data_IF_646169462464
#
_entry.id   IF_646169462464
#
_cell.length_a   1.000
_cell.length_b   1.000
_cell.length_c   1.000
_cell.angle_alpha   90.00
_cell.angle_beta   90.00
_cell.angle_gamma   90.00
#
_symmetry.space_group_name_H-M   'P 1'
#
loop_
_entity.id
_entity.type
_entity.pdbx_description
1 polymer ?
#
# COMPACT_ATOMS: atom_id res chain seq x y z
N UNK A 1 -2.52 12.18 -19.84
CA UNK A 1 -2.60 13.73 -19.43
C UNK A 1 -0.89 13.80 -19.29
N UNK A 2 -1.09 15.23 -19.80
CA UNK A 2 0.63 15.45 -19.49
C UNK A 2 1.03 16.30 -18.63
N UNK A 3 1.72 16.12 -17.33
CA UNK A 3 2.14 16.36 -16.14
C UNK A 3 3.72 16.85 -16.26
N UNK A 4 3.97 16.79 -17.70
CA UNK A 4 5.70 17.16 -17.46
C UNK A 4 5.97 18.64 -17.47
N UNK A 5 4.47 19.52 -17.92
CA UNK A 5 4.39 20.84 -17.86
C UNK A 5 4.24 21.61 -16.75
N UNK A 6 3.69 20.59 -15.48
CA UNK A 6 3.41 20.97 -13.95
C UNK A 6 4.07 20.95 -12.97
N UNK A 7 5.79 20.51 -13.57
CA UNK A 7 6.64 19.73 -12.62
C UNK A 7 6.65 19.42 -11.43
N UNK A 8 5.57 18.48 -11.71
CA UNK A 8 5.51 17.26 -10.61
C UNK A 8 6.08 16.33 -10.13
N UNK A 9 6.79 16.65 -8.76
CA UNK A 9 7.87 15.79 -8.31
C UNK A 9 7.59 14.45 -7.82
N UNK A 10 6.46 14.39 -7.39
CA UNK A 10 5.91 13.11 -6.15
C UNK A 10 4.11 13.24 -7.09
N UNK A 11 3.92 11.53 -7.52
CA UNK A 11 2.28 11.40 -7.78
C UNK A 11 2.13 10.29 -6.29
N UNK A 12 1.19 10.82 -5.84
CA UNK A 12 0.27 10.19 -4.86
C UNK A 12 -1.04 9.01 -5.23
N UNK A 13 -0.72 7.89 -5.28
CA UNK A 13 -1.20 7.12 -5.79
C UNK A 13 -2.46 6.24 -4.87
N UNK A 14 -3.50 7.19 -5.28
CA UNK A 14 -5.16 6.78 -3.79
C UNK A 14 -5.76 6.51 -5.03
N UNK A 15 -6.08 5.98 -5.51
CA UNK A 15 -7.36 5.43 -6.00
C UNK A 15 -7.76 3.73 -5.82
N UNK A 16 -6.83 2.99 -5.66
CA UNK A 16 -7.24 1.99 -5.18
C UNK A 16 -7.30 0.31 -6.26
N UNK A 17 -6.99 1.13 -7.34
CA UNK A 17 -6.94 0.52 -8.53
C UNK A 17 -5.64 -0.13 -9.65
N UNK A 18 -4.99 1.19 -9.41
CA UNK A 18 -3.85 0.92 -10.31
C UNK A 18 -2.65 0.16 -9.21
N UNK A 19 -2.61 -1.10 -8.98
CA UNK A 19 -1.88 -1.81 -7.83
C UNK A 19 -0.65 -2.97 -8.36
N UNK A 20 0.08 -2.16 -9.39
CA UNK A 20 1.59 -2.70 -9.83
C UNK A 20 2.50 -2.05 -10.24
N UNK A 21 3.25 -1.82 -9.99
CA UNK A 21 4.39 -1.06 -10.75
C UNK A 21 4.21 -0.93 -12.09
N UNK A 22 3.67 -1.60 -13.16
CA UNK A 22 3.64 -1.72 -14.80
C UNK A 22 2.66 -0.58 -14.82
N UNK A 23 1.56 -0.46 -13.76
CA UNK A 23 0.39 0.08 -14.03
C UNK A 23 0.54 1.39 -13.33
N UNK A 24 1.24 1.82 -12.63
CA UNK A 24 1.97 3.37 -12.61
C UNK A 24 3.52 3.87 -13.23
N UNK A 25 3.53 3.08 -14.24
CA UNK A 25 4.92 3.57 -15.49
C UNK A 25 4.23 5.02 -15.66
N UNK A 26 3.38 4.92 -16.50
CA UNK A 26 3.13 5.78 -17.41
C UNK A 26 3.08 7.26 -16.68
N UNK A 27 2.50 7.07 -14.99
CA UNK A 27 3.18 8.64 -14.66
C UNK A 27 4.56 8.88 -14.29
N UNK A 28 5.56 8.19 -14.29
CA UNK A 28 6.98 8.14 -14.59
C UNK A 28 7.56 8.69 -15.76
N UNK A 29 7.09 8.23 -17.05
CA UNK A 29 7.02 8.87 -18.30
C UNK A 29 6.65 9.70 -18.40
N UNK A 30 5.52 10.48 -18.20
CA UNK A 30 4.54 11.86 -18.30
C UNK A 30 5.41 12.66 -17.31
N UNK A 31 6.75 12.55 -16.73
CA UNK A 31 7.25 13.26 -15.97
C UNK A 31 7.34 13.71 -14.35
N UNK A 32 6.44 12.61 -13.78
CA UNK A 32 6.87 12.50 -12.43
C UNK A 32 8.23 11.98 -11.71
N UNK A 33 8.53 12.24 -10.57
CA UNK A 33 10.08 11.98 -9.97
C UNK A 33 10.05 10.29 -9.40
N UNK A 34 8.44 10.45 -9.23
CA UNK A 34 8.26 9.07 -8.04
C UNK A 34 6.99 9.17 -7.88
N UNK A 35 6.29 7.69 -7.61
CA UNK A 35 4.79 7.47 -7.37
C UNK A 35 4.76 6.52 -5.95
N UNK A 36 3.98 7.30 -5.22
CA UNK A 36 3.49 6.17 -4.44
C UNK A 36 2.29 5.81 -3.97
N UNK A 37 2.03 4.86 -4.32
CA UNK A 37 0.84 3.69 -3.93
C UNK A 37 0.63 3.84 -2.72
N UNK A 38 -0.86 4.04 -2.15
CA UNK A 38 -1.32 4.35 -0.85
C UNK A 38 -1.71 3.21 -0.49
N UNK A 39 -2.26 1.65 -1.07
CA UNK A 39 -2.36 0.90 -0.94
C UNK A 39 -1.75 -0.62 -0.68
N UNK A 40 -1.76 -1.75 -0.77
CA UNK A 40 -1.32 -3.31 -0.92
C UNK A 40 -1.06 -2.65 -2.45
N UNK A 41 -0.12 -3.57 -3.03
CA UNK A 41 0.61 -3.57 -4.27
C UNK A 41 0.32 -5.10 -4.62
N UNK A 42 -0.13 -6.11 -5.96
CA UNK A 42 -0.34 -7.53 -6.00
C UNK A 42 0.92 -7.97 -6.91
N UNK A 43 2.13 -6.91 -6.76
CA UNK A 43 3.25 -7.23 -7.48
C UNK A 43 4.34 -7.42 -6.37
N UNK A 44 5.48 -7.34 -7.31
CA UNK A 44 7.18 -7.47 -6.29
C UNK A 44 7.26 -5.95 -6.42
N UNK A 45 6.72 -4.90 -6.23
CA UNK A 45 6.56 -3.67 -5.64
C UNK A 45 7.45 -3.00 -4.80
N UNK A 46 8.50 -2.49 -4.38
CA UNK A 46 8.98 -2.21 -2.89
C UNK A 46 7.95 -1.40 -2.26
N UNK A 47 7.99 -1.97 -1.08
CA UNK A 47 6.74 -1.54 0.00
C UNK A 47 7.73 -1.13 1.04
N UNK A 48 6.97 -0.58 1.59
CA UNK A 48 7.76 0.27 2.93
C UNK A 48 6.79 0.83 3.91
N UNK A 49 6.91 0.40 5.15
CA UNK A 49 6.60 0.96 6.47
C UNK A 49 7.41 2.28 7.22
N UNK A 50 7.02 3.65 6.84
CA UNK A 50 7.18 4.42 8.27
C UNK A 50 7.66 3.79 9.76
N UNK A 51 8.75 3.78 10.24
CA UNK A 51 9.72 3.34 11.08
C UNK A 51 9.61 1.95 11.77
N UNK A 52 9.27 1.46 10.31
CA UNK A 52 10.04 -0.08 9.94
C UNK A 52 10.94 -0.31 9.21
N UNK A 53 11.13 -0.43 7.89
CA UNK A 53 11.67 -0.58 6.85
C UNK A 53 12.13 0.92 6.17
N UNK A 54 11.98 1.62 6.43
CA UNK A 54 12.19 2.91 5.36
C UNK A 54 13.21 3.34 4.99
N UNK A 55 14.44 3.21 5.85
CA UNK A 55 15.57 3.23 6.05
C UNK A 55 16.70 2.46 5.19
N UNK A 56 15.47 1.06 4.57
CA UNK A 56 16.27 0.17 3.41
C UNK A 56 15.31 1.01 2.10
N UNK A 57 15.14 1.67 2.00
CA UNK A 57 14.18 2.49 1.05
C UNK A 57 15.88 2.69 -0.16
N UNK A 58 15.71 2.34 -1.54
CA UNK A 58 16.88 2.39 -2.30
C UNK A 58 16.57 3.57 -3.62
N UNK A 59 15.93 4.20 -3.75
CA UNK A 59 15.59 5.35 -4.12
C UNK A 59 14.84 5.01 -5.39
N UNK A 60 13.92 3.70 -5.47
CA UNK A 60 13.00 3.22 -6.55
C UNK A 60 12.19 4.27 -6.93
N UNK A 61 11.53 4.77 -7.95
CA UNK A 61 11.13 5.29 -8.61
C UNK A 61 9.63 5.13 -8.08
N UNK A 62 9.01 3.88 -8.09
CA UNK A 62 7.50 3.57 -7.51
C UNK A 62 7.61 2.51 -6.71
N UNK A 63 7.00 3.19 -5.28
CA UNK A 63 6.94 2.34 -4.31
C UNK A 63 5.59 2.40 -3.81
N UNK A 64 5.27 1.24 -2.51
CA UNK A 64 3.96 0.64 -2.02
C UNK A 64 4.51 1.60 -0.22
N UNK A 65 3.23 2.54 0.16
CA UNK A 65 3.20 2.58 1.50
C UNK A 65 2.31 1.22 2.22
N UNK A 66 2.48 -0.07 1.63
CA UNK A 66 1.45 -1.01 2.10
C UNK A 66 0.01 -0.82 2.50
N UNK A 67 -0.32 -1.44 3.45
CA UNK A 67 -1.97 -1.06 3.97
C UNK A 67 -2.16 -0.52 5.00
N UNK A 68 -3.18 0.19 5.39
CA UNK A 68 -3.67 0.82 6.42
C UNK A 68 -3.53 -0.14 8.07
N UNK A 69 -4.10 -1.48 7.78
CA UNK A 69 -3.57 -1.95 8.85
C UNK A 69 -2.33 -2.86 8.92
N UNK A 70 -1.21 -3.02 8.29
CA UNK A 70 -0.16 -3.04 8.04
C UNK A 70 0.75 -1.83 8.95
N UNK A 71 0.19 -0.74 8.73
CA UNK A 71 0.82 0.85 8.98
C UNK A 71 0.37 0.97 10.59
N UNK A 72 -0.65 0.52 10.88
CA UNK A 72 -0.99 -0.01 12.27
C UNK A 72 -0.11 -0.72 13.10
N UNK A 73 -0.09 -2.01 12.80
CA UNK A 73 0.05 -2.93 13.80
C UNK A 73 1.51 -3.36 13.37
N UNK A 74 2.25 -3.52 12.36
CA UNK A 74 3.92 -3.52 11.82
C UNK A 74 5.20 -2.74 12.74
N UNK A 75 4.76 -1.66 12.98
CA UNK A 75 5.69 -0.79 13.99
C UNK A 75 5.35 -1.52 15.78
N UNK A 76 3.97 -1.65 15.61
CA UNK A 76 3.81 -2.59 17.17
C UNK A 76 4.62 -3.18 17.23
N UNK A 77 4.45 -4.66 16.72
CA UNK A 77 5.48 -5.49 16.84
C UNK A 77 6.66 -5.84 16.39
N UNK A 78 7.48 -4.35 16.08
CA UNK A 78 8.61 -4.12 15.97
C UNK A 78 8.94 -4.04 17.20
N UNK A 79 8.30 -2.51 17.72
CA UNK A 79 8.84 -1.92 19.14
C UNK A 79 9.28 -3.81 19.98
N UNK A 80 7.80 -4.34 19.96
CA UNK A 80 7.90 -5.23 20.96
C UNK A 80 8.59 -6.74 20.38
N UNK A 81 9.17 -7.13 19.46
CA UNK A 81 9.87 -7.93 19.00
C UNK A 81 11.65 -7.58 19.48
N UNK A 82 11.53 -6.04 18.94
CA UNK A 82 13.09 -5.57 19.58
C UNK A 82 13.31 -5.89 21.57
N UNK A 83 11.94 -5.55 22.11
CA UNK A 83 12.41 -5.26 23.17
C UNK A 83 12.22 -6.57 24.17
N UNK A 84 11.22 -7.37 23.74
CA UNK A 84 11.05 -8.54 24.57
C UNK A 84 11.49 -9.81 23.35
N UNK A 85 11.49 -10.36 22.71
CA UNK A 85 11.82 -11.54 21.44
C UNK A 85 9.80 -11.72 21.25
N UNK A 86 10.36 -11.90 20.21
CA UNK A 86 8.65 -12.57 19.78
C UNK A 86 8.69 -13.83 18.97
N UNK A 87 8.40 -15.29 19.64
CA UNK A 87 8.56 -16.00 19.06
C UNK A 87 7.01 -16.29 18.19
N UNK A 88 6.21 -16.09 18.97
CA UNK A 88 4.69 -16.09 18.05
C UNK A 88 3.63 -15.60 18.52
N UNK A 89 2.79 -14.68 17.43
CA UNK A 89 2.12 -14.01 17.99
C UNK A 89 0.57 -14.37 17.42
N UNK A 90 -0.61 -14.35 17.58
CA UNK A 90 -1.81 -13.90 17.19
C UNK A 90 -2.36 -12.76 17.28
N UNK A 91 -3.04 -12.53 15.95
CA UNK A 91 -3.90 -11.28 16.00
C UNK A 91 -5.18 -11.35 15.39
N UNK A 92 -5.99 -10.44 16.17
CA UNK A 92 -7.39 -10.37 15.91
C UNK A 92 -7.68 -8.77 15.45
N UNK A 93 -8.07 -8.54 14.18
CA UNK A 93 -8.60 -7.15 13.63
C UNK A 93 -9.51 -6.89 13.19
N UNK A 94 -10.44 -6.12 14.32
CA UNK A 94 -11.77 -5.44 13.59
C UNK A 94 -11.43 -4.16 12.81
N UNK A 95 -12.14 -4.50 11.60
CA UNK A 95 -11.57 -2.93 10.60
C UNK A 95 -13.00 -2.41 10.08
N UNK A 96 -13.31 -1.03 9.96
CA UNK A 96 -14.21 -0.58 9.33
C UNK A 96 -14.54 -0.91 7.90
N UNK A 97 -15.06 -1.38 7.06
CA UNK A 97 -16.08 -2.09 5.83
C UNK A 97 -15.16 -0.85 4.80
N UNK A 98 -14.65 -0.99 3.73
CA UNK A 98 -14.17 -0.02 2.79
C UNK A 98 -14.94 -0.21 1.37
N UNK A 99 -14.81 0.98 0.63
CA UNK A 99 -15.27 0.57 -1.27
C UNK A 99 -15.20 -1.14 -1.60
N UNK A 100 -14.64 -1.74 -1.08
CA UNK A 100 -14.26 -2.97 -2.13
C UNK A 100 -14.93 -4.06 -1.60
N UNK A 101 -15.70 -3.48 -0.31
CA UNK A 101 -16.36 -4.39 0.67
C UNK A 101 -17.80 -4.19 0.09
N UNK A 102 -18.57 -4.41 -1.20
CA UNK A 102 -20.08 -3.91 -1.52
C UNK A 102 -20.84 -5.01 -0.80
N UNK A 103 -21.54 -4.25 0.14
CA UNK A 103 -22.74 -4.46 0.99
C UNK A 103 -23.48 -4.93 0.63
N UNK A 104 -24.10 -4.06 -0.91
CA UNK A 104 -25.46 -4.41 -1.09
C UNK A 104 -25.11 -4.02 -2.63
N UNK A 105 -26.30 -4.62 -3.22
CA UNK A 105 -26.52 -4.38 -4.77
C UNK A 105 -25.48 -4.20 -5.69
N UNK A 106 -24.04 -4.57 -5.46
CA UNK A 106 -23.16 -5.07 -6.54
C UNK A 106 -22.10 -6.23 -6.81
N UNK A 107 -21.81 -6.64 -7.69
CA UNK A 107 -20.60 -7.70 -8.06
C UNK A 107 -19.45 -7.06 -6.93
N UNK A 108 -19.19 -8.59 -6.10
CA UNK A 108 -18.14 -8.51 -5.14
C UNK A 108 -17.05 -8.30 -6.26
N UNK A 109 -16.09 -8.14 -6.33
CA UNK A 109 -14.48 -8.09 -7.05
C UNK A 109 -13.71 -9.17 -6.39
N UNK A 110 -13.63 -9.77 -5.40
CA UNK A 110 -13.13 -10.66 -4.04
C UNK A 110 -13.61 -11.92 -5.40
N UNK A 111 -13.17 -13.25 -5.18
CA UNK A 111 -13.47 -14.34 -4.96
C UNK A 111 -13.71 -14.86 -3.11
N UNK A 112 -12.81 -14.06 -2.57
CA UNK A 112 -12.83 -15.10 -1.25
C UNK A 112 -14.54 -14.27 -0.52
N UNK A 113 -15.35 -14.89 -0.37
CA UNK A 113 -16.46 -14.46 0.24
C UNK A 113 -16.27 -14.01 1.72
N UNK A 114 -15.44 -14.02 2.28
CA UNK A 114 -15.07 -13.28 3.52
C UNK A 114 -14.97 -12.10 3.44
N UNK A 115 -14.17 -11.77 2.75
CA UNK A 115 -14.33 -10.26 1.92
C UNK A 115 -15.21 -9.56 1.52
N UNK A 116 -16.06 -10.15 1.79
CA UNK A 116 -17.71 -9.82 0.68
C UNK A 116 -18.42 -9.04 2.04
N UNK A 117 -18.32 -9.34 3.13
CA UNK A 117 -19.39 -9.02 4.43
C UNK A 117 -18.53 -8.12 5.53
#
# INVERSE_FOLDING_TARGET
>A
MNIKSLNIDVVLQCSGIFLTTESNVPWIQNGANKVIISTPVTDDTPTYIFGVNHKEYKQEPIISNSSCSANAIVPIFKILDKSFGIQSAMMSMYHSYTSYQNLLDAKHYSKDIRRTR
#
